data_IF_164997025284
#
_entry.id   IF_164997025284
#
_cell.length_a   1.000
_cell.length_b   1.000
_cell.length_c   1.000
_cell.angle_alpha   90.00
_cell.angle_beta   90.00
_cell.angle_gamma   90.00
#
_symmetry.space_group_name_H-M   'P 1'
#
loop_
_entity.id
_entity.type
_entity.pdbx_description
1 polymer ?
#
# COMPACT_ATOMS: atom_id res chain seq x y z
N UNK A 1 -23.79 20.37 -24.13
CA UNK A 1 -23.52 20.22 -22.86
C UNK A 1 -23.74 18.55 -22.65
N UNK A 2 -22.81 17.57 -22.15
CA UNK A 2 -22.99 16.17 -21.83
C UNK A 2 -23.98 16.58 -20.33
N UNK A 3 -24.54 15.68 -20.65
CA UNK A 3 -24.87 15.34 -18.87
C UNK A 3 -24.20 14.79 -18.53
N UNK A 4 -23.18 15.13 -17.14
CA UNK A 4 -22.18 14.18 -16.08
C UNK A 4 -22.79 13.15 -15.74
N UNK A 5 -22.22 11.81 -16.19
CA UNK A 5 -22.54 10.91 -15.56
C UNK A 5 -22.70 11.05 -14.05
N UNK A 6 -24.08 10.57 -13.39
CA UNK A 6 -24.09 10.74 -12.21
C UNK A 6 -24.27 9.55 -12.03
N UNK A 7 -23.79 8.94 -10.75
CA UNK A 7 -24.06 7.57 -10.06
C UNK A 7 -24.79 7.75 -8.90
N UNK A 8 -25.30 6.39 -8.39
CA UNK A 8 -26.10 6.14 -7.12
C UNK A 8 -25.11 5.93 -6.16
N UNK A 9 -25.03 5.74 -5.16
CA UNK A 9 -24.40 5.51 -3.70
C UNK A 9 -24.57 3.89 -4.17
N UNK A 10 -25.62 2.89 -4.55
CA UNK A 10 -25.47 1.64 -4.62
C UNK A 10 -24.36 1.18 -5.60
N UNK A 11 -24.45 2.72 -7.25
CA UNK A 11 -23.18 2.14 -8.12
C UNK A 11 -22.18 1.69 -7.42
N UNK A 12 -21.54 3.20 -6.80
CA UNK A 12 -20.50 3.53 -5.96
C UNK A 12 -19.81 2.14 -5.20
N UNK A 13 -20.77 1.71 -4.35
CA UNK A 13 -20.98 0.66 -3.38
C UNK A 13 -20.35 -0.57 -4.05
N UNK A 14 -21.20 -1.15 -5.29
CA UNK A 14 -20.79 -2.15 -6.52
C UNK A 14 -19.46 -1.84 -7.22
N UNK A 15 -18.68 -0.06 -7.30
CA UNK A 15 -17.62 -0.12 -8.07
C UNK A 15 -16.34 -0.30 -6.92
N UNK A 16 -16.17 0.02 -5.57
CA UNK A 16 -15.69 0.35 -4.50
C UNK A 16 -15.46 -1.32 -4.39
N UNK A 17 -16.73 -2.65 -4.61
CA UNK A 17 -16.26 -3.67 -4.23
C UNK A 17 -15.35 -4.14 -5.06
N UNK A 18 -15.49 -4.35 -6.36
CA UNK A 18 -14.75 -4.33 -7.64
C UNK A 18 -13.80 -3.67 -7.27
N UNK A 19 -13.39 -2.52 -7.29
CA UNK A 19 -11.92 -2.03 -7.08
C UNK A 19 -11.11 -2.20 -5.76
N UNK A 20 -11.82 -3.29 -5.21
CA UNK A 20 -10.93 -3.87 -3.02
C UNK A 20 -11.29 -2.27 -2.48
N UNK A 21 -12.04 -1.77 -3.27
CA UNK A 21 -12.01 -0.68 -2.11
C UNK A 21 -11.16 1.27 -2.17
N UNK A 22 -10.62 1.04 -3.69
CA UNK A 22 -9.74 1.83 -4.38
C UNK A 22 -10.42 2.62 -4.60
N UNK A 23 -10.39 4.06 -4.79
CA UNK A 23 -11.46 5.32 -4.96
C UNK A 23 -10.87 5.18 -6.32
N UNK A 24 -9.84 5.44 -6.89
CA UNK A 24 -8.63 5.63 -8.44
C UNK A 24 -9.70 4.78 -9.28
N UNK A 25 -9.56 3.39 -8.74
CA UNK A 25 -10.00 2.77 -9.72
C UNK A 25 -11.57 2.06 -9.42
N UNK A 26 -12.17 3.02 -8.37
CA UNK A 26 -13.35 2.99 -8.73
C UNK A 26 -14.39 4.02 -9.64
N UNK A 27 -13.61 4.99 -9.59
CA UNK A 27 -13.91 6.52 -10.40
C UNK A 27 -13.41 5.84 -11.89
N UNK A 28 -12.68 4.94 -12.27
CA UNK A 28 -12.57 4.44 -13.57
C UNK A 28 -13.19 3.80 -14.07
N UNK A 29 -13.89 3.10 -13.25
CA UNK A 29 -14.87 1.89 -13.51
C UNK A 29 -16.60 2.55 -13.92
N UNK A 30 -16.70 3.87 -12.93
CA UNK A 30 -17.88 4.76 -13.23
C UNK A 30 -18.09 5.21 -14.44
N UNK A 31 -16.62 5.75 -15.15
CA UNK A 31 -15.97 6.54 -15.46
C UNK A 31 -16.41 7.74 -15.33
N UNK A 32 -16.19 8.68 -14.12
CA UNK A 32 -16.04 9.82 -13.52
C UNK A 32 -14.75 10.24 -12.57
N UNK A 33 -14.78 11.74 -11.85
CA UNK A 33 -13.77 11.76 -11.56
C UNK A 33 -13.52 11.42 -10.11
N UNK A 34 -11.74 11.26 -9.51
CA UNK A 34 -11.81 10.21 -8.78
C UNK A 34 -12.13 11.76 -7.47
N UNK A 35 -12.21 12.64 -7.52
CA UNK A 35 -12.78 13.78 -6.73
C UNK A 35 -14.35 13.58 -6.43
N UNK A 36 -15.32 13.41 -7.42
CA UNK A 36 -16.49 12.73 -6.98
C UNK A 36 -16.88 11.93 -6.39
N UNK A 37 -15.76 10.76 -6.71
CA UNK A 37 -15.63 9.57 -5.86
C UNK A 37 -15.50 9.73 -4.66
N UNK A 38 -14.17 10.23 -4.43
CA UNK A 38 -13.58 10.56 -2.94
C UNK A 38 -14.51 11.32 -1.79
N UNK A 39 -14.84 12.58 -2.75
CA UNK A 39 -15.96 13.79 -1.65
C UNK A 39 -17.42 12.77 -1.65
N UNK A 40 -17.74 11.47 -2.44
CA UNK A 40 -19.52 11.07 -2.00
C UNK A 40 -18.69 10.15 -0.73
N UNK A 41 -17.53 9.09 -0.81
CA UNK A 41 -17.18 8.50 0.38
C UNK A 41 -16.84 8.97 1.47
N UNK A 42 -16.50 10.19 1.55
CA UNK A 42 -16.17 11.04 3.09
C UNK A 42 -17.77 11.77 3.59
N UNK A 43 -18.47 12.08 2.41
CA UNK A 43 -20.01 12.37 2.95
C UNK A 43 -21.01 11.07 3.29
N UNK A 44 -20.59 9.57 3.19
CA UNK A 44 -21.75 8.66 3.30
C UNK A 44 -20.33 7.62 4.16
N UNK A 45 -21.18 7.15 5.38
CA UNK A 45 -20.41 6.87 6.49
C UNK A 45 -20.79 4.72 6.26
N UNK A 46 -21.46 4.41 5.21
CA UNK A 46 -21.71 3.09 4.81
C UNK A 46 -20.87 3.03 3.68
N UNK A 47 -20.68 3.80 2.74
CA UNK A 47 -19.45 3.56 1.82
C UNK A 47 -18.23 3.83 1.86
N UNK A 48 -17.56 4.68 3.46
CA UNK A 48 -16.63 4.63 4.00
C UNK A 48 -16.45 3.03 4.71
N UNK A 49 -17.06 2.61 5.23
CA UNK A 49 -17.19 1.14 5.81
C UNK A 49 -17.10 0.10 4.46
N UNK A 50 -17.43 0.36 3.68
CA UNK A 50 -17.44 -0.76 2.54
C UNK A 50 -15.89 -0.21 2.06
N UNK A 51 -15.49 0.67 1.82
CA UNK A 51 -13.92 0.67 1.53
C UNK A 51 -12.94 0.52 2.36
N UNK A 52 -13.16 0.79 3.76
CA UNK A 52 -12.61 0.27 4.40
C UNK A 52 -12.06 -1.01 4.60
N UNK A 53 -13.38 -1.97 4.69
CA UNK A 53 -13.42 -3.06 4.90
C UNK A 53 -13.07 -4.07 3.97
N UNK A 54 -13.16 -3.31 2.61
CA UNK A 54 -12.20 -4.08 1.44
C UNK A 54 -11.28 -3.72 1.27
N UNK A 55 -10.57 -2.85 1.61
CA UNK A 55 -9.45 -2.34 1.96
C UNK A 55 -8.11 -3.03 2.71
N UNK A 56 -9.20 -3.32 3.88
CA UNK A 56 -8.45 -4.05 5.06
C UNK A 56 -8.41 -5.86 4.57
N UNK A 57 -9.34 -6.11 3.88
CA UNK A 57 -9.29 -7.95 3.32
C UNK A 57 -7.73 -8.01 2.43
N UNK A 58 -7.78 -6.98 1.34
CA UNK A 58 -6.51 -6.96 0.40
C UNK A 58 -5.72 -6.84 1.00
N UNK A 59 -5.73 -5.92 2.23
CA UNK A 59 -3.87 -6.07 2.91
C UNK A 59 -3.98 -7.23 3.56
N UNK A 60 -4.98 -8.09 3.91
CA UNK A 60 -4.76 -8.72 4.85
C UNK A 60 -4.47 -10.51 4.04
N UNK A 61 -5.19 -10.41 2.66
CA UNK A 61 -4.60 -11.39 1.77
C UNK A 61 -3.03 -10.79 0.96
N UNK A 62 -2.47 -9.93 0.89
CA UNK A 62 -1.08 -8.96 0.98
C UNK A 62 -0.42 -9.95 1.58
N UNK A 63 -0.41 -9.61 3.05
CA UNK A 63 0.21 -9.66 4.18
C UNK A 63 0.54 -11.21 4.30
N UNK A 64 -0.99 -12.08 4.16
CA UNK A 64 -0.47 -13.78 4.27
C UNK A 64 -0.04 -14.10 2.96
N UNK A 65 0.04 -13.77 1.69
CA UNK A 65 1.36 -13.74 0.40
C UNK A 65 2.79 -13.71 0.61
N UNK A 66 2.99 -12.38 1.06
CA UNK A 66 4.23 -12.02 1.44
C UNK A 66 4.59 -12.86 2.72
N UNK A 67 3.76 -13.34 3.94
CA UNK A 67 4.32 -14.14 4.56
C UNK A 67 4.63 -15.41 4.46
N UNK A 68 3.84 -16.45 3.46
CA UNK A 68 4.29 -17.45 2.35
C UNK A 68 5.60 -17.01 2.21
N UNK A 69 5.65 -15.90 1.00
CA UNK A 69 7.15 -15.97 0.35
C UNK A 69 8.34 -15.77 1.25
N UNK A 70 8.18 -14.51 2.05
CA UNK A 70 8.94 -14.79 3.25
C UNK A 70 9.58 -15.88 4.00
N UNK A 71 8.47 -16.53 4.56
CA UNK A 71 8.58 -17.81 5.16
C UNK A 71 9.06 -19.44 4.81
N UNK A 72 7.95 -19.65 3.75
CA UNK A 72 8.27 -21.19 2.84
C UNK A 72 9.15 -20.96 1.68
N UNK A 73 9.82 -19.57 1.62
CA UNK A 73 10.37 -19.26 0.08
C UNK A 73 9.46 -19.69 -1.22
N UNK A 74 8.16 -19.66 -1.36
CA UNK A 74 7.46 -20.01 -2.67
C UNK A 74 6.21 -19.05 -2.74
N UNK A 75 5.91 -18.75 -4.13
CA UNK A 75 4.85 -18.12 -4.39
C UNK A 75 3.66 -19.54 -5.29
N UNK A 76 2.73 -19.46 -5.19
CA UNK A 76 1.51 -19.82 -5.68
C UNK A 76 0.64 -19.04 -6.90
N UNK A 77 1.80 -19.82 -8.35
CA UNK A 77 1.48 -19.31 -9.70
C UNK A 77 -0.03 -20.02 -10.21
N UNK A 78 -0.81 -19.78 -11.02
CA UNK A 78 -2.11 -20.11 -11.11
C UNK A 78 -1.41 -20.76 -12.03
N UNK A 79 -1.94 -22.13 -12.21
CA UNK A 79 -1.55 -22.89 -14.29
C UNK A 79 -2.91 -22.62 -14.97
N UNK A 80 -2.54 -22.14 -16.07
CA UNK A 80 -3.24 -21.75 -17.33
C UNK A 80 -3.58 -23.05 -18.60
N UNK A 81 -4.50 -23.16 -19.14
CA UNK A 81 -4.92 -24.07 -19.65
C UNK A 81 -3.95 -24.02 -21.19
N UNK A 82 -4.27 -24.50 -22.41
CA UNK A 82 -3.65 -24.00 -23.58
C UNK A 82 -4.17 -23.18 -24.53
N UNK A 83 -5.08 -22.33 -23.39
CA UNK A 83 -5.32 -20.98 -24.55
C UNK A 83 -5.19 -19.67 -23.41
N UNK A 84 -4.58 -20.36 -22.48
CA UNK A 84 -3.94 -18.93 -21.37
C UNK A 84 -5.01 -18.78 -20.23
N UNK A 85 -6.13 -19.35 -20.30
CA UNK A 85 -6.66 -19.44 -19.18
C UNK A 85 -6.69 -19.87 -17.88
N UNK A 86 -7.07 -18.89 -17.29
CA UNK A 86 -6.25 -19.45 -15.90
C UNK A 86 -7.67 -20.99 -15.31
N UNK A 87 -6.60 -21.93 -14.61
CA UNK A 87 -7.95 -22.86 -13.93
C UNK A 87 -7.85 -23.12 -12.90
N UNK A 88 -8.99 -22.84 -12.69
CA UNK A 88 -9.51 -22.12 -10.90
C UNK A 88 -9.10 -23.53 -10.24
N UNK A 89 -8.16 -23.15 -8.71
CA UNK A 89 -7.81 -24.20 -7.76
C UNK A 89 -6.80 -24.49 -8.21
N UNK A 90 -6.02 -24.61 -9.63
CA UNK A 90 -4.80 -24.85 -9.84
C UNK A 90 -3.57 -24.61 -9.51
N UNK A 91 -2.96 -24.30 -8.65
CA UNK A 91 -1.81 -24.02 -8.72
C UNK A 91 -0.44 -24.98 -8.88
N UNK A 92 0.85 -24.11 -9.14
CA UNK A 92 2.45 -24.63 -8.92
C UNK A 92 3.05 -23.53 -8.00
N UNK A 93 3.36 -24.38 -7.16
CA UNK A 93 4.51 -23.57 -5.86
C UNK A 93 6.03 -23.35 -6.91
N UNK A 94 6.25 -21.75 -6.74
CA UNK A 94 7.15 -21.84 -7.67
C UNK A 94 8.40 -21.22 -6.41
N UNK A 95 10.16 -21.19 -6.73
CA UNK A 95 10.37 -21.33 -5.43
C UNK A 95 11.03 -19.20 -5.88
N UNK A 96 11.15 -18.95 -4.54
CA UNK A 96 11.47 -17.68 -4.49
C UNK A 96 12.97 -17.51 -4.00
N UNK A 97 13.84 -16.87 -4.70
CA UNK A 97 15.38 -16.39 -4.38
C UNK A 97 15.36 -15.66 -3.10
N UNK A 98 16.56 -15.70 -2.44
CA UNK A 98 16.69 -15.18 -1.19
C UNK A 98 16.73 -13.43 -0.63
N UNK A 99 17.06 -12.55 -2.04
CA UNK A 99 16.84 -11.38 -2.08
C UNK A 99 15.44 -11.04 -1.88
N UNK A 100 14.76 -11.37 -2.73
CA UNK A 100 12.81 -11.18 -2.89
C UNK A 100 12.65 -11.59 -1.63
N UNK A 101 12.73 -12.73 -0.98
CA UNK A 101 12.39 -13.22 0.48
C UNK A 101 12.87 -11.99 1.55
N UNK A 102 13.96 -11.69 1.70
CA UNK A 102 14.96 -10.54 2.61
C UNK A 102 13.77 -9.16 2.17
N UNK A 103 13.48 -8.53 1.07
CA UNK A 103 12.69 -7.74 0.72
C UNK A 103 10.50 -7.87 1.10
N UNK A 104 10.34 -9.00 1.10
CA UNK A 104 9.47 -9.14 1.45
C UNK A 104 9.27 -8.92 3.25
N UNK A 105 10.63 -9.91 3.90
CA UNK A 105 10.33 -9.56 5.51
C UNK A 105 10.52 -8.02 5.73
N UNK A 106 11.04 -7.13 4.97
CA UNK A 106 11.54 -5.77 5.76
C UNK A 106 10.26 -4.99 5.32
N UNK A 107 9.26 -5.79 4.40
CA UNK A 107 8.02 -4.91 3.84
C UNK A 107 6.98 -5.70 5.21
N UNK A 108 7.03 -6.88 5.30
CA UNK A 108 5.94 -7.07 6.43
C UNK A 108 6.08 -6.15 7.32
N UNK A 109 7.72 -6.19 8.20
CA UNK A 109 8.22 -5.37 9.50
C UNK A 109 8.05 -4.11 9.33
N UNK A 110 8.00 -3.45 8.15
CA UNK A 110 7.34 -1.96 8.23
C UNK A 110 6.04 -1.89 8.30
N UNK A 111 5.39 -2.62 7.95
CA UNK A 111 3.83 -2.82 8.12
C UNK A 111 3.89 -2.65 9.69
N UNK A 112 4.37 -3.94 10.20
CA UNK A 112 3.91 -4.03 11.73
C UNK A 112 4.31 -2.62 13.10
N UNK A 113 4.86 -1.62 11.99
CA UNK A 113 5.82 -0.66 12.62
C UNK A 113 5.17 0.16 12.79
N UNK A 114 3.42 0.25 12.33
CA UNK A 114 2.56 1.60 11.98
C UNK A 114 1.12 1.58 13.10
N UNK A 115 0.92 0.09 13.65
CA UNK A 115 0.21 0.17 14.54
C UNK A 115 0.14 -0.50 16.11
N UNK A 116 1.35 -1.25 16.47
CA UNK A 116 1.43 -1.58 17.73
C UNK A 116 2.79 -1.55 17.89
N UNK A 117 4.01 -1.51 17.12
CA UNK A 117 5.60 -1.65 17.75
C UNK A 117 6.48 -0.53 16.78
N UNK A 118 7.76 -0.85 17.22
CA UNK A 118 9.12 0.14 16.44
C UNK A 118 9.09 1.84 16.31
N UNK A 119 8.23 2.23 17.00
CA UNK A 119 8.03 3.63 16.55
C UNK A 119 9.87 3.92 17.04
N UNK A 120 10.06 4.88 16.06
CA UNK A 120 11.85 5.52 16.03
C UNK A 120 11.31 6.98 17.23
N UNK A 121 11.53 6.40 17.99
CA UNK A 121 10.97 7.20 19.29
C UNK A 121 12.68 7.65 19.43
N UNK A 122 12.61 9.19 18.81
CA UNK A 122 13.82 10.30 19.71
C UNK A 122 13.66 10.48 21.07
N UNK A 123 14.40 9.92 21.69
CA UNK A 123 14.01 9.88 23.10
C UNK A 123 15.38 11.25 23.67
N UNK A 124 15.17 12.61 23.79
CA UNK A 124 15.60 13.67 24.33
C UNK A 124 15.53 13.87 25.31
N UNK A 125 16.80 13.55 26.26
CA UNK A 125 17.40 13.80 27.81
C UNK A 125 18.39 15.13 27.88
N UNK A 126 17.32 16.34 28.53
CA UNK A 126 18.50 17.06 28.94
C UNK A 126 19.20 16.98 30.13
N UNK A 127 19.13 15.61 30.99
CA UNK A 127 19.94 15.73 31.39
C UNK A 127 19.92 17.01 33.14
N UNK A 128 18.53 17.17 32.97
CA UNK A 128 18.04 18.28 34.26
C UNK A 128 18.06 19.87 33.52
N UNK A 129 18.26 20.19 32.25
CA UNK A 129 18.24 21.45 31.83
C UNK A 129 16.87 21.55 31.26
N UNK A 130 16.00 22.13 31.44
CA UNK A 130 14.70 22.68 30.32
C UNK A 130 14.68 22.60 28.61
N UNK A 131 14.33 22.18 28.35
CA UNK A 131 14.47 22.31 26.82
C UNK A 131 14.39 23.43 26.27
N UNK A 132 14.93 24.43 25.60
CA UNK A 132 14.79 25.59 25.46
C UNK A 132 13.60 25.86 24.54
N UNK A 133 12.86 27.08 24.16
CA UNK A 133 11.72 26.87 23.13
C UNK A 133 12.35 27.60 22.33
N UNK A 134 11.76 26.97 21.30
CA UNK A 134 12.59 27.09 20.09
C UNK A 134 12.91 25.99 19.28
N UNK A 135 13.67 24.59 19.26
CA UNK A 135 14.03 23.79 18.60
C UNK A 135 13.12 23.47 17.22
N UNK A 136 14.37 23.90 16.30
CA UNK A 136 13.58 23.74 15.05
C UNK A 136 13.99 22.45 14.47
N UNK A 137 13.48 21.43 14.59
CA UNK A 137 13.68 20.31 13.93
C UNK A 137 14.08 20.44 11.91
N UNK A 138 15.01 20.18 11.58
CA UNK A 138 15.36 19.88 10.43
C UNK A 138 15.49 18.63 10.22
N UNK A 139 14.73 18.32 8.77
CA UNK A 139 15.00 16.55 8.28
C UNK A 139 15.53 16.89 6.68
N UNK A 140 16.79 16.39 7.23
CA UNK A 140 17.72 15.97 5.57
C UNK A 140 17.66 14.95 5.53
N UNK A 141 16.86 14.82 4.61
CA UNK A 141 17.29 13.71 3.42
C UNK A 141 19.01 13.49 2.53
N UNK A 142 19.64 12.60 3.18
CA UNK A 142 20.43 11.95 2.55
C UNK A 142 20.77 11.85 1.47
N UNK A 143 19.86 11.32 0.56
CA UNK A 143 19.85 10.77 -0.64
C UNK A 143 20.28 12.01 -1.98
N UNK A 144 20.34 12.99 -1.87
CA UNK A 144 20.88 14.44 -2.91
C UNK A 144 22.64 14.23 -2.59
N UNK A 145 23.13 13.68 -1.21
CA UNK A 145 24.73 14.04 -1.33
C UNK A 145 25.41 12.38 -1.77
N UNK A 146 24.88 11.75 -2.82
CA UNK A 146 25.71 11.49 -3.09
C UNK A 146 26.86 12.25 -4.29
N UNK A 147 27.92 12.28 -3.45
CA UNK A 147 28.88 12.42 -4.28
C UNK A 147 29.20 11.93 -5.74
N UNK A 148 29.27 12.61 -6.80
CA UNK A 148 29.95 12.46 -7.86
C UNK A 148 31.22 12.76 -7.67
N UNK A 149 32.30 11.96 -7.44
CA UNK A 149 33.91 11.80 -7.33
C UNK A 149 33.51 12.28 -8.89
N UNK A 150 33.97 13.35 -10.07
CA UNK A 150 34.13 13.39 -10.77
C UNK A 150 35.33 13.90 -10.54
N UNK A 151 36.44 12.33 -11.04
CA UNK A 151 37.47 12.04 -10.94
C UNK A 151 38.15 12.98 -12.02
N UNK A 152 38.98 14.09 -12.21
CA UNK A 152 38.94 14.93 -13.11
C UNK A 152 40.33 15.61 -12.27
N UNK A 153 41.57 14.97 -11.98
CA UNK A 153 42.65 15.17 -12.65
C UNK A 153 44.26 14.23 -12.50
N UNK A 154 44.56 14.37 -14.17
CA UNK A 154 46.15 13.44 -14.23
C UNK A 154 46.24 12.54 -14.91
#
# INVERSE_FOLDING_TARGET
>A
MAKEKTYTDEQLKKALIKANGQPTKAAEILGVTYVSVYSRIRKNPELLEVQKAHRARVFNEVSNTMTLIAMAGIIKEPITDEEGTVIQGKFREVPVDYRTRMTAMQTILSTFRVEDGVIDKLDITTAGSPLSQGITIEVIDKREQVRTDDNTDN
#
